data_IF_658486767746
#
_entry.id   IF_658486767746
#
_cell.length_a   1.000
_cell.length_b   1.000
_cell.length_c   1.000
_cell.angle_alpha   90.00
_cell.angle_beta   90.00
_cell.angle_gamma   90.00
#
_symmetry.space_group_name_H-M   'P 1'
#
loop_
_entity.id
_entity.type
_entity.pdbx_description
1 polymer ?
#
# COMPACT_ATOMS: atom_id res chain seq x y z
N UNK A 1 -20.56 6.01 -11.82
CA UNK A 1 -21.52 6.36 -12.09
C UNK A 1 -22.37 5.44 -10.56
N UNK A 2 -22.74 5.76 -10.07
CA UNK A 2 -23.75 5.16 -9.02
C UNK A 2 -24.79 5.65 -9.39
N UNK A 3 -25.73 4.86 -9.47
CA UNK A 3 -27.38 4.88 -9.69
C UNK A 3 -28.16 5.30 -7.93
N UNK A 4 -28.68 6.33 -8.06
CA UNK A 4 -30.56 6.15 -7.51
C UNK A 4 -30.12 5.44 -6.07
N UNK A 5 -29.84 4.04 -6.42
CA UNK A 5 -30.35 3.03 -5.77
C UNK A 5 -29.18 2.80 -4.68
N UNK A 6 -27.87 3.19 -4.45
CA UNK A 6 -27.21 2.92 -3.90
C UNK A 6 -25.41 2.22 -4.56
N UNK A 7 -25.55 1.96 -6.36
CA UNK A 7 -25.12 0.66 -6.60
C UNK A 7 -23.63 1.07 -7.09
N UNK A 8 -22.92 0.94 -6.87
CA UNK A 8 -21.29 1.16 -7.33
C UNK A 8 -20.60 -0.17 -8.31
N UNK A 9 -21.47 0.50 -9.30
CA UNK A 9 -20.94 -0.76 -10.85
C UNK A 9 -21.89 -1.82 -10.75
N UNK A 10 -22.00 -3.14 -10.56
CA UNK A 10 -22.35 -4.07 -10.24
C UNK A 10 -22.81 -4.27 -9.16
N UNK A 11 -22.53 -3.85 -7.54
CA UNK A 11 -22.51 -4.25 -6.53
C UNK A 11 -23.12 -3.79 -5.44
N UNK A 12 -24.04 -3.32 -4.63
CA UNK A 12 -24.28 -2.83 -3.08
C UNK A 12 -23.48 -2.09 -2.72
N UNK A 13 -23.08 -0.93 -2.34
CA UNK A 13 -22.15 -0.40 -1.43
C UNK A 13 -21.41 -1.16 -0.36
N UNK A 14 -21.66 -2.11 0.45
CA UNK A 14 -21.38 -3.10 1.36
C UNK A 14 -20.53 -3.78 0.82
N UNK A 15 -20.93 -4.83 -0.18
CA UNK A 15 -20.51 -5.76 -1.17
C UNK A 15 -18.78 -4.72 -1.88
N UNK A 16 -18.62 -3.39 -1.99
CA UNK A 16 -17.67 -2.96 -2.30
C UNK A 16 -17.22 -2.68 -1.71
N UNK A 17 -17.26 -2.48 0.10
CA UNK A 17 -16.43 -2.07 1.29
C UNK A 17 -16.20 -3.75 1.67
N UNK A 18 -16.64 -5.20 1.27
CA UNK A 18 -16.27 -6.11 1.58
C UNK A 18 -14.74 -6.44 0.38
N UNK A 19 -15.22 -6.29 -0.87
CA UNK A 19 -14.41 -6.34 -1.74
C UNK A 19 -12.93 -5.61 -1.43
N UNK A 20 -13.13 -4.06 -1.19
CA UNK A 20 -11.66 -3.58 -1.03
C UNK A 20 -11.11 -4.09 0.49
N UNK A 21 -11.87 -4.47 1.54
CA UNK A 21 -11.18 -5.81 2.54
C UNK A 21 -10.19 -6.88 2.37
N UNK A 22 -10.93 -7.44 1.24
CA UNK A 22 -10.37 -8.72 0.76
C UNK A 22 -9.39 -8.20 -0.16
N UNK A 23 -8.93 -7.55 -0.55
CA UNK A 23 -7.90 -6.54 -1.57
C UNK A 23 -7.04 -6.44 -0.81
N UNK A 24 -7.42 -5.21 0.45
CA UNK A 24 -6.44 -4.88 0.72
C UNK A 24 -5.34 -6.05 1.85
N UNK A 25 -6.51 -6.99 2.47
CA UNK A 25 -5.98 -8.27 2.78
C UNK A 25 -5.02 -9.14 2.34
N UNK A 26 -5.10 -9.41 0.75
CA UNK A 26 -4.26 -10.22 0.23
C UNK A 26 -3.25 -9.27 -0.38
N UNK A 27 -3.20 -8.09 -0.14
CA UNK A 27 -2.03 -6.89 -0.73
C UNK A 27 -1.14 -7.21 0.74
N UNK A 28 -2.12 -7.43 1.76
CA UNK A 28 -0.81 -7.04 3.14
C UNK A 28 -0.42 -8.73 3.19
N UNK A 29 -0.83 -9.45 2.73
CA UNK A 29 -0.13 -10.95 2.40
C UNK A 29 0.77 -10.99 1.57
N UNK A 30 0.79 -9.80 0.61
CA UNK A 30 1.94 -10.39 -0.32
C UNK A 30 2.99 -9.17 -0.03
N UNK A 31 2.49 -8.22 1.19
CA UNK A 31 3.69 -7.31 1.85
C UNK A 31 4.20 -8.25 2.98
N UNK A 32 3.70 -8.98 3.56
CA UNK A 32 4.60 -9.65 4.26
C UNK A 32 5.69 -10.55 4.05
N UNK A 33 4.92 -10.85 2.71
CA UNK A 33 5.42 -12.50 1.71
C UNK A 33 7.26 -11.55 1.58
N UNK A 34 7.57 -10.23 1.13
CA UNK A 34 7.65 -9.46 0.53
C UNK A 34 8.78 -9.06 2.01
N UNK A 35 8.42 -9.07 2.65
CA UNK A 35 8.96 -8.25 4.61
C UNK A 35 10.00 -9.65 4.63
N UNK A 36 9.41 -10.86 4.40
CA UNK A 36 10.17 -12.21 4.96
C UNK A 36 10.99 -12.90 4.61
N UNK A 37 10.72 -12.55 2.74
CA UNK A 37 11.83 -12.73 1.71
C UNK A 37 12.78 -11.49 1.63
N UNK A 38 12.45 -10.42 1.80
CA UNK A 38 13.76 -9.57 2.13
C UNK A 38 15.01 -9.60 2.85
N UNK A 39 13.92 -10.35 4.34
CA UNK A 39 15.10 -9.99 5.24
C UNK A 39 15.47 -11.39 5.34
N UNK A 40 15.19 -12.56 4.80
CA UNK A 40 16.10 -13.89 4.22
C UNK A 40 17.08 -13.59 3.65
N UNK A 41 17.23 -12.42 2.71
CA UNK A 41 18.36 -12.05 1.66
C UNK A 41 19.18 -11.23 2.01
N UNK A 42 18.21 -10.06 3.09
CA UNK A 42 19.63 -8.87 3.53
C UNK A 42 19.79 -8.90 4.46
N UNK A 43 19.60 -10.45 5.64
CA UNK A 43 19.56 -10.78 6.91
C UNK A 43 19.44 -9.37 8.02
N UNK A 44 20.23 -8.91 8.35
CA UNK A 44 20.36 -8.04 9.86
C UNK A 44 20.63 -6.64 9.30
N UNK A 45 20.88 -6.34 8.17
CA UNK A 45 21.00 -5.32 7.39
C UNK A 45 19.35 -4.35 7.06
N UNK A 46 18.42 -5.32 6.65
CA UNK A 46 17.13 -5.38 7.06
C UNK A 46 16.16 -5.21 8.47
N UNK A 47 17.03 -5.71 9.39
CA UNK A 47 16.09 -5.67 10.61
C UNK A 47 15.29 -4.72 10.93
N UNK A 48 16.13 -3.47 10.97
CA UNK A 48 15.22 -2.40 10.96
C UNK A 48 13.97 -1.73 10.06
N UNK A 49 14.10 -2.44 8.91
CA UNK A 49 12.80 -2.27 7.69
C UNK A 49 11.81 -3.39 8.14
N UNK A 50 12.36 -4.16 8.42
CA UNK A 50 11.83 -5.86 8.82
C UNK A 50 10.60 -5.10 10.00
N UNK A 51 10.80 -4.57 11.06
CA UNK A 51 10.51 -4.12 12.38
C UNK A 51 9.44 -3.31 12.43
N UNK A 52 10.25 -2.28 11.28
CA UNK A 52 8.77 -0.92 11.03
C UNK A 52 7.70 -1.94 10.01
N UNK A 53 8.20 -2.28 9.05
CA UNK A 53 7.21 -3.47 8.61
C UNK A 53 5.81 -4.68 8.85
N UNK A 54 6.32 -4.94 9.86
CA UNK A 54 5.75 -5.87 10.35
C UNK A 54 5.02 -4.92 11.12
N UNK A 55 5.21 -3.65 11.93
CA UNK A 55 4.41 -2.95 12.94
C UNK A 55 3.16 -2.57 11.53
N UNK A 56 3.56 -1.91 10.28
CA UNK A 56 2.38 -1.64 9.56
C UNK A 56 1.39 -2.63 9.45
N UNK A 57 1.78 -3.65 8.90
CA UNK A 57 1.18 -5.23 8.67
C UNK A 57 0.10 -5.03 9.73
N UNK A 58 0.34 -5.09 11.30
CA UNK A 58 0.01 -4.70 12.34
C UNK A 58 -1.31 -3.68 12.25
N UNK A 59 -0.98 -2.71 12.37
CA UNK A 59 -1.67 -1.71 12.22
C UNK A 59 -2.71 -1.65 10.46
N UNK A 60 -2.78 -2.02 9.69
CA UNK A 60 -3.32 -2.60 8.55
C UNK A 60 -4.06 -3.21 8.94
N UNK A 61 -4.03 -4.33 9.59
CA UNK A 61 -5.21 -5.68 10.09
C UNK A 61 -5.74 -5.05 11.07
N UNK A 62 -5.88 -4.34 11.64
CA UNK A 62 -6.53 -3.43 12.70
C UNK A 62 -7.72 -2.81 11.95
N UNK A 63 -6.95 -2.03 11.20
CA UNK A 63 -7.70 -1.04 10.20
C UNK A 63 -8.68 -1.53 8.93
N UNK A 64 -8.34 -2.95 8.81
CA UNK A 64 -9.30 -3.75 7.71
C UNK A 64 -10.29 -5.21 8.91
N UNK A 65 -9.58 -4.85 10.26
CA UNK A 65 -10.82 -5.71 10.97
C UNK A 65 -12.24 -4.19 11.52
N UNK A 66 -11.46 -3.01 11.39
CA UNK A 66 -12.59 -1.92 12.17
C UNK A 66 -13.26 -1.96 10.49
N UNK A 67 -12.98 -1.72 9.39
CA UNK A 67 -13.49 -1.75 8.16
C UNK A 67 -14.64 -2.52 7.86
N UNK A 68 -14.16 -3.90 8.25
CA UNK A 68 -15.45 -5.15 8.58
C UNK A 68 -16.09 -4.51 9.46
N UNK A 69 -15.95 -4.38 10.67
CA UNK A 69 -16.41 -3.98 11.98
C UNK A 69 -17.42 -2.93 11.48
N UNK A 70 -17.23 -1.72 11.04
CA UNK A 70 -18.38 -0.87 10.50
C UNK A 70 -19.51 -1.09 9.58
N UNK A 71 -18.69 -1.93 8.62
CA UNK A 71 -19.89 -2.44 7.75
C UNK A 71 -21.21 -3.53 8.51
N UNK A 72 -20.58 -4.07 9.18
CA UNK A 72 -21.84 -5.23 10.37
C UNK A 72 -22.56 -4.07 11.04
N UNK A 73 -21.64 -3.12 12.08
CA UNK A 73 -22.51 -2.33 12.91
C UNK A 73 -23.37 -0.85 11.58
N UNK A 74 -23.35 -1.26 11.02
CA UNK A 74 -23.83 0.57 10.09
C UNK A 74 -23.17 1.59 10.46
N UNK A 75 -22.15 1.31 11.13
CA UNK A 75 -21.74 2.86 11.99
C UNK A 75 -20.05 3.51 11.24
N UNK A 76 -20.62 4.56 10.38
CA UNK A 76 -19.41 5.39 9.71
C UNK A 76 -18.58 5.88 10.31
N UNK A 77 -18.62 5.93 11.45
CA UNK A 77 -17.15 6.46 12.73
C UNK A 77 -16.43 5.70 12.78
N UNK A 78 -16.07 4.37 12.63
CA UNK A 78 -15.07 3.38 12.38
C UNK A 78 -14.28 3.06 11.51
N UNK A 79 -14.47 3.89 10.59
CA UNK A 79 -14.29 4.36 9.36
C UNK A 79 -12.98 5.26 9.15
N UNK A 80 -13.05 6.44 10.00
CA UNK A 80 -12.35 7.27 10.43
C UNK A 80 -11.15 6.83 10.10
N UNK A 81 -10.33 5.78 10.80
CA UNK A 81 -9.09 5.05 11.09
C UNK A 81 -8.70 4.76 9.52
N UNK A 82 -9.75 4.11 8.71
CA UNK A 82 -9.55 3.63 7.38
C UNK A 82 -9.28 4.58 6.47
N UNK A 83 -9.99 5.90 6.42
CA UNK A 83 -9.87 6.80 5.54
C UNK A 83 -8.51 7.58 5.59
N UNK A 84 -8.22 7.59 7.13
CA UNK A 84 -6.86 8.46 7.74
C UNK A 84 -5.61 7.47 7.04
N UNK A 85 -5.71 6.49 7.42
CA UNK A 85 -4.65 5.61 6.55
C UNK A 85 -4.31 5.38 5.22
N UNK A 86 -5.52 5.25 4.67
CA UNK A 86 -5.76 5.71 2.71
C UNK A 86 -5.28 6.51 2.42
N UNK A 87 -5.75 7.70 3.01
CA UNK A 87 -5.06 9.19 2.57
C UNK A 87 -3.21 9.63 2.65
N UNK A 88 -2.89 8.84 3.62
CA UNK A 88 -1.27 8.38 4.52
C UNK A 88 -0.76 7.74 3.25
N UNK A 89 -1.37 6.50 2.71
CA UNK A 89 -1.13 5.51 2.03
C UNK A 89 -0.73 6.00 0.73
N UNK A 90 -1.43 6.93 0.19
CA UNK A 90 -1.82 7.39 -1.12
C UNK A 90 -0.31 8.69 -1.13
N UNK A 91 -0.51 9.58 -0.55
CA UNK A 91 0.54 10.39 -0.09
C UNK A 91 1.81 9.98 0.00
N UNK A 92 2.18 8.94 0.56
CA UNK A 92 3.56 7.89 0.59
C UNK A 92 3.73 7.29 -0.34
N UNK A 93 2.86 6.77 -1.30
CA UNK A 93 3.24 6.03 -2.54
C UNK A 93 3.58 7.04 -3.66
N UNK A 94 3.08 8.09 -3.47
CA UNK A 94 3.13 9.39 -4.81
C UNK A 94 4.27 9.61 -4.42
N UNK A 95 4.85 10.22 -2.91
CA UNK A 95 6.55 10.81 -2.97
C UNK A 95 7.15 9.80 -3.07
N UNK A 96 7.36 8.58 -2.75
CA UNK A 96 8.13 7.68 -2.61
C UNK A 96 8.40 7.54 -4.00
N UNK A 97 7.37 7.26 -5.35
CA UNK A 97 7.35 7.15 -6.62
C UNK A 97 8.34 8.10 -7.27
N UNK A 98 7.99 9.09 -6.77
CA UNK A 98 8.68 10.79 -6.91
C UNK A 98 9.80 10.70 -7.13
N UNK A 99 10.55 9.92 -5.12
CA UNK A 99 11.59 10.15 -5.03
C UNK A 99 12.83 9.41 -5.85
N UNK A 100 11.87 7.97 -5.89
CA UNK A 100 12.79 7.27 -6.67
C UNK A 100 12.81 8.17 -8.56
N UNK A 101 11.94 8.77 -9.26
CA UNK A 101 12.11 9.11 -10.33
C UNK A 101 13.17 10.26 -10.05
N UNK A 102 13.28 11.57 -9.07
CA UNK A 102 14.81 11.79 -9.11
C UNK A 102 15.77 11.11 -8.90
N UNK A 103 15.98 10.17 -8.02
CA UNK A 103 17.26 9.26 -7.95
C UNK A 103 17.72 9.01 -9.20
N UNK A 104 16.77 8.18 -10.28
CA UNK A 104 17.26 7.41 -11.47
C UNK A 104 17.99 8.53 -12.36
N UNK A 105 16.72 9.58 -12.78
CA UNK A 105 17.39 11.42 -12.99
C UNK A 105 19.07 11.41 -13.24
N UNK A 106 19.05 11.63 -11.77
CA UNK A 106 20.59 12.15 -10.98
C UNK A 106 21.45 10.86 -11.06
N UNK A 107 21.31 9.53 -11.36
CA UNK A 107 21.90 8.43 -12.07
C UNK A 107 22.44 7.95 -10.41
N UNK A 108 21.64 8.36 -9.04
CA UNK A 108 22.16 8.17 -7.64
C UNK A 108 21.68 6.56 -7.10
N UNK A 109 21.99 5.24 -7.85
CA UNK A 109 21.87 4.18 -8.21
C UNK A 109 21.76 3.91 -6.32
N UNK A 110 22.53 3.88 -5.68
CA UNK A 110 22.86 4.02 -4.43
C UNK A 110 21.93 4.50 -2.88
N UNK A 111 21.12 5.54 -3.80
CA UNK A 111 19.91 6.36 -2.97
C UNK A 111 18.52 4.98 -3.24
N UNK A 112 18.76 4.80 -4.12
CA UNK A 112 17.44 3.62 -4.59
C UNK A 112 17.90 2.53 -3.82
N UNK A 113 19.32 1.81 -3.77
CA UNK A 113 19.64 0.57 -3.26
C UNK A 113 19.21 0.91 -1.38
N UNK A 114 19.76 2.12 -1.16
CA UNK A 114 19.51 2.83 0.27
C UNK A 114 17.86 2.65 0.85
N UNK A 115 17.33 3.20 -0.08
CA UNK A 115 15.73 3.20 0.32
C UNK A 115 15.16 1.88 0.48
N UNK A 116 15.59 1.04 -0.60
CA UNK A 116 14.86 -0.17 -0.13
C UNK A 116 15.66 -1.36 0.76
N UNK A 117 16.45 -1.00 1.66
CA UNK A 117 17.27 -1.61 2.33
C UNK A 117 18.16 -2.26 1.96
N UNK A 118 18.83 -2.27 0.57
CA UNK A 118 19.54 -3.36 -0.04
C UNK A 118 20.87 -2.42 -0.33
N UNK A 119 21.77 -1.72 0.58
CA UNK A 119 22.38 -0.90 0.95
C UNK A 119 23.81 -1.55 0.46
N UNK A 120 24.13 -2.91 1.07
CA UNK A 120 25.19 -3.58 1.01
C UNK A 120 25.10 -4.62 0.21
N UNK A 121 23.63 -4.73 -0.51
CA UNK A 121 23.72 -6.43 -1.61
C UNK A 121 24.39 -5.79 -3.00
N UNK A 122 24.94 -6.89 -3.73
CA UNK A 122 25.71 -6.11 -4.88
C UNK A 122 24.64 -7.11 -5.78
N UNK A 123 24.23 -5.36 -6.35
CA UNK A 123 23.38 -4.92 -7.84
C UNK A 123 24.19 -4.46 -8.26
N UNK A 124 23.98 -5.11 -9.74
CA UNK A 124 24.70 -4.48 -10.81
C UNK A 124 23.45 -2.86 -11.26
N UNK A 125 24.10 -1.88 -11.56
CA UNK A 125 22.96 -0.80 -12.06
C UNK A 125 22.48 -0.69 -13.09
N UNK A 126 22.42 -1.86 -13.87
CA UNK A 126 21.42 -1.82 -14.58
C UNK A 126 20.02 -2.62 -14.03
N UNK A 127 20.32 -3.89 -13.15
CA UNK A 127 19.01 -4.20 -12.41
C UNK A 127 18.86 -3.56 -11.48
N UNK A 128 19.67 -2.59 -10.95
CA UNK A 128 18.67 -1.00 -10.41
C UNK A 128 18.02 0.17 -10.61
N UNK A 129 18.05 -0.20 -12.30
CA UNK A 129 17.53 0.74 -12.96
C UNK A 129 16.31 0.60 -13.19
N UNK A 130 16.15 -1.13 -13.44
CA UNK A 130 15.43 -2.01 -14.25
C UNK A 130 14.05 -1.85 -12.63
N UNK A 131 14.78 -2.02 -11.49
CA UNK A 131 14.33 -1.97 -10.34
C UNK A 131 13.51 -0.66 -9.95
N UNK A 132 14.04 0.13 -10.09
CA UNK A 132 13.58 1.57 -10.23
C UNK A 132 12.20 1.78 -10.80
N UNK A 133 12.70 1.40 -12.21
CA UNK A 133 10.69 2.02 -13.02
C UNK A 133 10.29 0.50 -12.27
N UNK A 134 10.27 -0.25 -12.18
CA UNK A 134 8.96 -1.52 -11.41
C UNK A 134 8.41 -0.67 -10.61
N UNK A 135 9.25 0.36 -9.69
CA UNK A 135 9.27 0.11 -8.50
C UNK A 135 7.85 1.83 -8.45
N UNK A 136 8.58 2.56 -9.41
CA UNK A 136 7.43 3.84 -10.14
C UNK A 136 6.35 3.29 -10.43
N UNK A 137 6.44 2.25 -11.32
CA UNK A 137 5.02 1.80 -12.11
C UNK A 137 3.98 0.75 -10.99
N UNK A 138 4.61 -0.11 -9.84
CA UNK A 138 3.66 -0.59 -9.10
C UNK A 138 3.14 0.41 -8.22
N UNK A 139 4.34 1.45 -7.67
CA UNK A 139 3.18 2.66 -6.65
C UNK A 139 2.52 3.58 -7.35
N UNK A 140 2.42 3.88 -8.50
CA UNK A 140 1.73 4.58 -8.82
C UNK A 140 0.22 3.77 -9.63
N UNK A 141 0.55 2.29 -9.63
CA UNK A 141 -0.58 1.65 -9.98
C UNK A 141 -1.36 1.61 -8.70
N UNK A 142 -0.83 1.29 -7.61
CA UNK A 142 -1.15 1.13 -6.11
C UNK A 142 -1.81 2.67 -5.79
N UNK A 143 -0.91 3.47 -5.99
CA UNK A 143 -1.80 5.00 -5.47
C UNK A 143 -2.93 4.89 -6.36
N UNK A 144 -3.45 5.08 -7.39
CA UNK A 144 -4.72 4.91 -8.65
C UNK A 144 -5.42 3.71 -7.69
N UNK A 145 -4.92 2.89 -7.45
CA UNK A 145 -6.14 1.36 -6.84
C UNK A 145 -6.32 2.21 -5.40
N UNK A 146 -5.35 2.57 -4.75
CA UNK A 146 -5.44 3.50 -3.31
C UNK A 146 -7.09 4.19 -3.25
N UNK A 147 -7.18 5.02 -4.31
CA UNK A 147 -7.81 6.02 -4.56
C UNK A 147 -9.48 5.27 -4.93
N UNK A 148 -9.17 4.64 -5.69
CA UNK A 148 -10.57 4.00 -6.03
C UNK A 148 -11.26 3.21 -4.85
N UNK A 149 -10.02 2.38 -3.80
CA UNK A 149 -10.47 2.46 -2.46
C UNK A 149 -10.94 3.64 -1.62
N UNK A 150 -10.59 4.55 -1.75
CA UNK A 150 -10.92 5.89 -0.91
C UNK A 150 -11.99 6.42 -0.83
N UNK A 151 -12.14 6.07 -2.76
CA UNK A 151 -13.57 6.43 -3.03
C UNK A 151 -14.88 5.74 -2.43
N UNK A 152 -14.95 4.48 -2.21
CA UNK A 152 -15.35 3.69 -2.11
C UNK A 152 -16.16 3.63 -0.16
N UNK A 153 -14.77 3.73 0.38
CA UNK A 153 -14.68 3.79 1.56
C UNK A 153 -15.39 5.51 2.43
N UNK A 154 -15.16 6.40 1.70
CA UNK A 154 -15.67 8.05 1.64
C UNK A 154 -17.38 7.83 1.23
N UNK A 155 -17.35 6.92 0.76
CA UNK A 155 -18.89 6.97 0.18
C UNK A 155 -19.77 5.71 1.24
N UNK A 156 -19.55 4.50 1.64
CA UNK A 156 -19.49 3.82 2.84
C UNK A 156 -19.30 4.85 4.05
N UNK A 157 -18.37 5.93 4.44
CA UNK A 157 -18.91 6.67 5.19
C UNK A 157 -20.02 7.75 5.48
N UNK A 158 -20.20 8.32 4.20
CA UNK A 158 -21.35 9.28 4.24
C UNK A 158 -22.95 8.73 3.85
#
# INVERSE_FOLDING_TARGET
MVDSTGRFACCSLRTSGVIVAITELLICLLATYGLIRNFQLFGTSYLLWFIIGITSVIVILIVIALLLYAIKTENGRLLIPHLSAQIFLIFFLIIVAFVVTLLLIFGAYRGIRNLLGHATYHITDDATITLGYMIIAIYLAMAVLEMVFLYIIYRLYR
#
